data_IF_870248558642
#
_entry.id   IF_870248558642
#
_cell.length_a   1.000
_cell.length_b   1.000
_cell.length_c   1.000
_cell.angle_alpha   90.00
_cell.angle_beta   90.00
_cell.angle_gamma   90.00
#
_symmetry.space_group_name_H-M   'P 1'
#
loop_
_entity.id
_entity.type
_entity.pdbx_description
1 polymer ?
#
# COMPACT_ATOMS: atom_id res chain seq x y z
N UNK A 1 19.14 -20.90 9.09
CA UNK A 1 17.93 -20.12 8.82
C UNK A 1 17.83 -20.40 7.15
N UNK A 2 17.12 -21.71 6.60
CA UNK A 2 17.09 -20.93 5.50
C UNK A 2 16.20 -20.12 4.35
N UNK A 3 16.56 -19.74 3.69
CA UNK A 3 16.11 -18.62 2.50
C UNK A 3 14.88 -19.21 2.08
N UNK A 4 13.46 -18.80 2.72
CA UNK A 4 12.34 -19.10 1.54
C UNK A 4 12.27 -18.91 0.58
N UNK A 5 11.41 -19.93 -0.16
CA UNK A 5 11.87 -19.60 -1.57
C UNK A 5 10.65 -17.98 -2.20
N UNK A 6 10.53 -17.44 -2.80
CA UNK A 6 9.59 -16.22 -3.22
C UNK A 6 8.63 -16.89 -3.32
N UNK A 7 8.44 -18.09 -4.10
CA UNK A 7 7.08 -18.52 -4.20
C UNK A 7 5.90 -19.13 -2.77
N UNK A 8 7.35 -19.69 -1.33
CA UNK A 8 6.62 -20.14 -0.72
C UNK A 8 6.07 -18.60 0.28
N UNK A 9 6.63 -17.79 0.08
CA UNK A 9 6.11 -16.11 0.87
C UNK A 9 4.58 -15.73 0.18
N UNK A 10 4.72 -15.76 -1.20
CA UNK A 10 4.00 -15.22 -2.08
C UNK A 10 2.45 -16.33 -1.68
N UNK A 11 2.65 -17.60 -1.22
CA UNK A 11 1.62 -18.83 -1.16
C UNK A 11 1.04 -18.55 0.61
N UNK A 12 2.34 -17.88 1.32
CA UNK A 12 2.15 -17.72 2.95
C UNK A 12 1.35 -16.53 2.97
N UNK A 13 1.76 -15.66 2.40
CA UNK A 13 0.90 -14.14 2.27
C UNK A 13 -0.40 -14.49 1.85
N UNK A 14 -0.95 -14.83 0.79
CA UNK A 14 -1.97 -15.33 0.20
C UNK A 14 -2.66 -15.97 1.09
N UNK A 15 -2.39 -17.04 1.86
CA UNK A 15 -3.21 -17.88 2.84
C UNK A 15 -3.26 -17.04 4.22
N UNK A 16 -2.00 -16.17 4.95
CA UNK A 16 -2.68 -15.39 6.02
C UNK A 16 -3.39 -14.19 5.67
N UNK A 17 -3.27 -13.56 4.19
CA UNK A 17 -4.81 -12.38 4.09
C UNK A 17 -5.90 -13.22 3.64
N UNK A 18 -5.97 -14.08 3.30
CA UNK A 18 -7.71 -14.78 3.61
C UNK A 18 -7.80 -14.85 4.44
N UNK A 19 -7.30 -15.35 5.65
CA UNK A 19 -8.00 -15.47 7.35
C UNK A 19 -7.67 -14.15 8.03
N UNK A 20 -7.08 -13.23 7.45
CA UNK A 20 -6.63 -12.13 8.06
C UNK A 20 -8.24 -11.29 7.82
N UNK A 21 -8.55 -11.50 6.61
CA UNK A 21 -9.56 -10.51 6.11
C UNK A 21 -10.83 -11.29 6.21
N UNK A 22 -11.33 -12.37 6.18
CA UNK A 22 -12.11 -13.30 6.15
C UNK A 22 -12.96 -13.04 5.04
N UNK A 23 -14.27 -14.36 5.74
CA UNK A 23 -15.41 -14.66 3.87
C UNK A 23 -15.81 -13.05 3.73
N UNK A 24 -16.13 -13.00 2.87
CA UNK A 24 -16.91 -11.48 2.41
C UNK A 24 -16.61 -9.82 3.00
N UNK A 25 -15.53 -10.20 2.95
CA UNK A 25 -15.18 -8.93 3.17
C UNK A 25 -13.85 -8.42 2.21
N UNK A 26 -14.33 -7.16 1.94
CA UNK A 26 -12.99 -6.64 1.37
C UNK A 26 -11.29 -6.16 2.45
N UNK A 27 -11.56 -5.70 2.96
CA UNK A 27 -10.29 -5.13 3.56
C UNK A 27 -10.22 -5.40 5.21
N UNK A 28 -9.37 -4.97 5.84
CA UNK A 28 -9.21 -5.43 7.19
C UNK A 28 -8.25 -4.99 7.62
N UNK A 29 -8.68 -4.28 8.70
CA UNK A 29 -7.50 -2.99 9.65
C UNK A 29 -6.41 -3.92 10.34
N UNK A 30 -5.97 -5.37 10.34
CA UNK A 30 -5.24 -5.70 10.79
C UNK A 30 -4.08 -6.04 9.85
N UNK A 31 -2.32 -5.59 10.50
CA UNK A 31 -1.72 -5.81 9.45
C UNK A 31 -1.25 -7.11 9.01
N UNK A 32 -0.34 -7.15 8.14
CA UNK A 32 0.56 -8.64 7.71
C UNK A 32 1.69 -7.88 7.52
N UNK A 33 2.90 -8.57 8.67
CA UNK A 33 4.13 -7.99 8.97
C UNK A 33 5.03 -9.16 8.59
N UNK A 34 6.01 -8.81 7.55
CA UNK A 34 7.26 -9.84 6.87
C UNK A 34 8.53 -9.03 7.45
N UNK A 35 9.02 -9.86 8.17
CA UNK A 35 10.28 -9.49 8.56
C UNK A 35 11.78 -9.81 7.89
N UNK A 36 12.15 -9.33 6.96
CA UNK A 36 13.82 -9.37 6.43
C UNK A 36 14.78 -9.23 7.16
N UNK A 37 15.62 -10.10 7.51
CA UNK A 37 16.76 -9.64 8.22
C UNK A 37 17.95 -10.14 7.42
N UNK A 38 18.81 -8.97 6.95
CA UNK A 38 20.27 -9.00 6.42
C UNK A 38 21.49 -8.30 7.12
N UNK A 39 22.72 -8.91 6.89
CA UNK A 39 23.39 -8.13 7.65
C UNK A 39 23.84 -7.18 6.72
N UNK A 40 24.87 -6.03 7.27
CA UNK A 40 25.35 -4.51 6.54
C UNK A 40 24.21 -4.03 6.30
N UNK A 41 23.00 -4.40 6.14
CA UNK A 41 21.72 -3.01 5.08
C UNK A 41 21.19 -2.07 6.78
N UNK A 42 20.78 -1.30 6.52
CA UNK A 42 20.04 -0.31 7.18
C UNK A 42 18.41 -1.36 7.62
N UNK A 43 18.06 -0.95 9.03
CA UNK A 43 16.86 -0.46 8.82
C UNK A 43 15.88 -0.50 8.19
N UNK A 44 14.93 -0.61 7.72
CA UNK A 44 13.59 0.51 6.69
C UNK A 44 12.20 -0.58 6.93
N UNK A 45 11.28 0.46 7.05
CA UNK A 45 9.91 -0.45 7.07
C UNK A 45 9.57 0.21 5.90
N UNK A 46 8.50 -0.86 5.03
CA UNK A 46 8.10 -0.43 4.03
C UNK A 46 6.80 -1.34 4.16
N UNK A 47 5.56 0.21 3.90
CA UNK A 47 4.14 -0.78 4.14
C UNK A 47 3.55 -0.70 3.28
N UNK A 48 3.09 -1.76 2.41
CA UNK A 48 2.16 -1.77 1.19
C UNK A 48 1.00 -1.79 1.86
N UNK A 49 -0.16 -0.65 1.20
CA UNK A 49 -1.58 -0.11 1.20
C UNK A 49 -2.75 -1.11 0.51
N UNK A 50 -3.57 -1.12 0.78
CA UNK A 50 -4.71 -2.09 0.08
C UNK A 50 -4.47 -1.18 -1.34
N UNK A 51 -5.17 -2.28 -3.01
CA UNK A 51 -5.49 -1.28 -3.61
C UNK A 51 -6.97 -0.73 -3.45
N UNK A 52 -6.78 0.51 -4.23
CA UNK A 52 -8.23 1.42 -4.11
C UNK A 52 -9.13 0.73 -4.94
N UNK A 53 -10.10 0.15 -4.45
CA UNK A 53 -11.59 -0.56 -5.24
C UNK A 53 -11.77 0.31 -6.34
N UNK A 54 -12.06 -0.72 -7.73
CA UNK A 54 -12.36 -0.19 -9.03
C UNK A 54 -14.41 0.95 -9.15
N UNK A 55 -14.78 0.05 -8.20
CA UNK A 55 -16.29 0.40 -8.14
C UNK A 55 -17.25 -0.24 -6.95
N UNK A 56 -16.10 0.75 -5.62
CA UNK A 56 -16.27 0.69 -4.30
C UNK A 56 -18.17 0.56 -4.57
N UNK A 57 -18.85 -0.06 -3.04
CA UNK A 57 -20.20 0.20 -2.13
C UNK A 57 -19.38 1.38 -1.42
N UNK A 58 -20.38 2.36 -0.81
CA UNK A 58 -20.38 3.47 -0.16
C UNK A 58 -19.22 3.49 1.35
N UNK A 59 -19.34 1.95 2.10
CA UNK A 59 -18.96 2.06 3.43
C UNK A 59 -17.65 0.86 2.50
N UNK A 60 -17.39 0.45 1.58
CA UNK A 60 -16.17 -0.29 1.08
C UNK A 60 -15.20 1.07 0.97
N UNK A 61 -15.48 2.04 -0.04
CA UNK A 61 -14.65 2.98 0.17
C UNK A 61 -13.99 4.28 1.16
N UNK A 62 -15.50 4.08 2.33
CA UNK A 62 -14.88 4.58 3.83
C UNK A 62 -13.74 4.00 4.41
N UNK A 63 -14.21 2.35 4.32
CA UNK A 63 -13.18 1.70 5.34
C UNK A 63 -11.68 1.85 4.75
N UNK A 64 -11.72 1.35 2.78
CA UNK A 64 -9.71 1.86 2.37
C UNK A 64 -9.64 3.10 2.50
N UNK A 65 -10.52 4.04 2.49
CA UNK A 65 -10.11 5.53 3.32
C UNK A 65 -9.31 5.51 4.46
N UNK A 66 -9.96 5.28 5.68
CA UNK A 66 -9.95 5.19 6.78
C UNK A 66 -8.52 4.39 7.03
N UNK A 67 -8.66 3.23 6.38
CA UNK A 67 -7.15 2.08 6.42
C UNK A 67 -5.96 3.15 5.90
N UNK A 68 -6.03 3.93 4.42
CA UNK A 68 -5.02 4.53 3.89
C UNK A 68 -4.56 5.84 4.56
N UNK A 69 -6.06 6.24 5.15
CA UNK A 69 -5.60 7.76 5.84
C UNK A 69 -4.49 7.30 7.10
N UNK A 70 -5.11 6.50 7.97
CA UNK A 70 -3.81 5.82 9.11
C UNK A 70 -2.21 5.38 8.89
N UNK A 71 -2.46 5.59 7.82
CA UNK A 71 -0.81 4.96 7.40
C UNK A 71 0.19 6.38 6.37
N UNK A 72 -1.06 7.20 5.94
CA UNK A 72 -0.17 8.18 5.59
C UNK A 72 -0.39 9.70 6.15
N UNK A 73 -1.20 9.42 7.41
CA UNK A 73 -1.41 10.48 7.75
C UNK A 73 -0.06 11.43 8.56
N UNK A 74 0.07 10.31 9.37
CA UNK A 74 1.85 10.90 10.21
C UNK A 74 3.06 11.32 9.47
N UNK A 75 3.20 12.28 9.83
CA UNK A 75 4.33 13.06 8.98
C UNK A 75 5.84 12.98 8.93
N UNK A 76 6.30 11.75 9.45
CA UNK A 76 7.08 11.48 9.89
C UNK A 76 7.29 10.05 8.53
N UNK A 77 6.23 10.03 7.44
CA UNK A 77 6.29 8.71 6.54
C UNK A 77 6.90 9.58 5.29
N UNK A 78 7.68 8.95 4.46
CA UNK A 78 7.53 9.39 2.79
C UNK A 78 6.68 8.63 2.17
N UNK A 79 6.09 9.18 1.40
CA UNK A 79 4.88 8.97 0.86
C UNK A 79 5.36 8.44 -0.81
N UNK A 80 5.20 6.93 -1.28
CA UNK A 80 5.74 6.20 -2.62
C UNK A 80 4.30 6.43 -3.40
N UNK A 81 4.00 7.52 -4.03
CA UNK A 81 2.65 7.82 -5.03
C UNK A 81 3.15 6.59 -6.28
N UNK A 82 2.44 5.53 -6.31
CA UNK A 82 3.30 4.72 -7.66
C UNK A 82 1.87 5.17 -8.79
N UNK A 83 2.27 6.06 -9.58
CA UNK A 83 1.44 5.94 -11.14
C UNK A 83 1.64 5.04 -12.41
N UNK A 84 1.16 5.16 -13.05
CA UNK A 84 0.98 4.13 -14.35
C UNK A 84 1.20 5.35 -15.60
N UNK A 85 2.61 5.18 -16.40
CA UNK A 85 2.55 6.71 -17.49
C UNK A 85 1.95 6.89 -18.12
N UNK A 86 0.41 6.03 -18.70
CA UNK A 86 -0.49 6.14 -19.32
C UNK A 86 -2.04 6.53 -18.42
N UNK A 87 -1.64 6.77 -17.02
CA UNK A 87 -2.50 7.11 -15.83
C UNK A 87 -2.86 8.16 -15.94
N UNK A 88 -4.14 9.12 -16.10
CA UNK A 88 -4.17 10.41 -15.85
C UNK A 88 -4.06 10.56 -14.12
N UNK A 89 -3.01 11.44 -13.36
CA UNK A 89 -2.74 11.30 -12.00
C UNK A 89 -4.18 12.04 -11.76
N UNK A 90 -4.46 13.49 -12.01
CA UNK A 90 -6.06 13.77 -11.53
C UNK A 90 -6.94 12.83 -11.05
N UNK A 91 -7.11 11.74 -11.64
CA UNK A 91 -8.12 10.79 -11.57
C UNK A 91 -7.68 9.53 -9.87
N UNK A 92 -6.09 9.68 -9.80
CA UNK A 92 -5.92 8.99 -8.76
C UNK A 92 -6.09 9.55 -7.27
N UNK A 93 -7.00 8.34 -6.61
CA UNK A 93 -7.84 8.57 -5.70
C UNK A 93 -5.95 8.58 -4.35
N UNK A 94 -5.15 7.66 -4.35
CA UNK A 94 -4.42 7.74 -3.88
C UNK A 94 -3.50 9.27 -4.19
N UNK A 95 -3.33 9.65 -5.53
CA UNK A 95 -2.85 11.32 -5.34
C UNK A 95 -3.30 12.39 -4.91
N UNK A 96 -4.79 12.70 -4.92
CA UNK A 96 -5.62 13.02 -3.94
C UNK A 96 -5.58 12.98 -2.33
N UNK A 97 -5.54 11.67 -2.09
CA UNK A 97 -4.92 11.44 -0.18
C UNK A 97 -3.57 11.86 0.06
N UNK A 98 -2.89 12.22 -0.85
CA UNK A 98 -1.25 12.63 -0.81
C UNK A 98 -1.52 13.92 -0.68
N UNK A 99 -1.88 14.47 -1.36
CA UNK A 99 -1.92 15.95 -1.55
C UNK A 99 -3.06 16.81 -0.37
N UNK A 100 -3.65 15.89 0.50
CA UNK A 100 -4.79 16.36 1.90
C UNK A 100 -3.89 16.10 2.84
N UNK A 101 -2.73 15.26 2.86
CA UNK A 101 -1.58 15.37 3.94
C UNK A 101 -0.70 15.64 3.72
N UNK A 102 -0.54 16.29 2.91
CA UNK A 102 1.08 16.76 1.90
C UNK A 102 0.98 17.60 1.38
N UNK A 103 0.31 18.84 1.19
CA UNK A 103 -0.20 19.70 0.60
C UNK A 103 0.93 20.26 -0.31
N UNK A 104 2.26 20.62 0.29
CA UNK A 104 3.63 21.22 -0.25
C UNK A 104 4.34 20.39 -0.64
N UNK A 105 3.92 18.36 -0.71
CA UNK A 105 4.40 17.53 -1.37
C UNK A 105 5.72 17.08 -1.11
N UNK A 106 6.40 17.98 0.46
CA UNK A 106 7.70 17.61 0.96
C UNK A 106 8.04 16.20 1.04
N UNK A 107 7.03 15.53 1.38
CA UNK A 107 7.35 13.54 1.49
C UNK A 107 6.63 12.92 0.50
N UNK A 108 6.26 13.50 -0.65
CA UNK A 108 5.42 12.85 -1.13
C UNK A 108 6.05 12.40 -2.23
N UNK A 109 6.79 11.49 -3.09
CA UNK A 109 7.65 11.38 -3.86
C UNK A 109 6.51 10.60 -5.11
N UNK A 110 6.47 11.00 -6.27
CA UNK A 110 5.21 10.31 -7.37
C UNK A 110 6.36 10.00 -8.73
N UNK A 111 6.51 8.32 -8.06
CA UNK A 111 7.04 7.50 -9.13
C UNK A 111 6.18 6.43 -10.17
N UNK A 112 6.52 7.15 -11.31
CA UNK A 112 5.62 6.66 -12.55
C UNK A 112 6.40 5.64 -12.89
N UNK A 113 5.54 4.35 -13.31
CA UNK A 113 5.97 3.05 -14.10
C UNK A 113 5.32 3.08 -15.39
N UNK A 114 5.60 1.73 -16.08
CA UNK A 114 5.03 1.26 -17.45
C UNK A 114 5.34 2.25 -18.48
N UNK A 115 6.18 2.77 -18.40
CA UNK A 115 6.73 4.25 -19.45
C UNK A 115 6.86 3.70 -21.01
N UNK A 116 7.19 1.99 -21.00
CA UNK A 116 7.80 1.52 -21.67
C UNK A 116 6.57 0.87 -22.98
N UNK A 117 5.15 1.51 -22.66
CA UNK A 117 4.74 1.39 -23.65
C UNK A 117 4.12 2.06 -25.48
#
# INVERSE_FOLDING_TARGET
MGILSKESIEHAIQVVTTQIVGKGKSYSDTPLTLMFRKHGVSELTITDLPKCPLAPAAGELEHFSSITMSYIQPSNNILLNVLSAGSDPSTSQFARMCQQVDGRGERTLYVITKAEK
#
